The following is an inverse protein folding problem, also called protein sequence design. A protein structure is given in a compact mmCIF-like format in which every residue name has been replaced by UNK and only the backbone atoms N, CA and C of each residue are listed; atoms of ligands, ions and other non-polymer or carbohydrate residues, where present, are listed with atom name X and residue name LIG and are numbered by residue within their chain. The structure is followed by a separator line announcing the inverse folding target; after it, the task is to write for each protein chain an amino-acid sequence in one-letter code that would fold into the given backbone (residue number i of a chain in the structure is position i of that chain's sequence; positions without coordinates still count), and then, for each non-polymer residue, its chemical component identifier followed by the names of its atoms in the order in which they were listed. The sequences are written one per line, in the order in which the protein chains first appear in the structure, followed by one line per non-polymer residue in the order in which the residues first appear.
data_IF_142176713481
#
_entry.id   IF_142176713481
#
_cell.length_a   1.000
_cell.length_b   1.000
_cell.length_c   1.000
_cell.angle_alpha   90.00
_cell.angle_beta   90.00
_cell.angle_gamma   90.00
#
_symmetry.space_group_name_H-M   'P 1'
#
loop_
_entity.id
_entity.type
_entity.pdbx_description
1 polymer ?
#
# COMPACT_ATOMS: atom_id res chain seq x y z
N UNK A 1 4.60 -12.34 8.09
CA UNK A 1 5.87 -13.16 8.63
C UNK A 1 4.80 -14.40 8.61
N UNK A 2 3.99 -14.69 9.51
CA UNK A 2 2.74 -15.81 9.16
C UNK A 2 2.43 -16.30 7.85
N UNK A 3 2.06 -15.19 6.97
CA UNK A 3 1.68 -15.38 5.78
C UNK A 3 2.85 -16.44 4.90
N UNK A 4 4.09 -15.81 5.00
CA UNK A 4 4.89 -16.44 4.32
C UNK A 4 5.53 -18.13 5.07
N UNK A 5 4.76 -18.08 5.48
CA UNK A 5 4.86 -19.52 6.76
C UNK A 5 3.70 -20.69 5.87
N UNK A 6 2.39 -19.92 5.82
CA UNK A 6 1.69 -20.22 6.12
C UNK A 6 1.09 -20.82 4.51
N UNK A 7 1.44 -19.94 3.91
CA UNK A 7 0.86 -19.94 2.21
C UNK A 7 1.86 -20.33 1.50
N UNK A 8 1.53 -22.11 0.21
CA UNK A 8 2.55 -22.25 -0.66
C UNK A 8 2.58 -21.07 -1.69
N UNK A 9 3.99 -20.80 -2.08
CA UNK A 9 3.98 -19.92 -2.96
C UNK A 9 4.83 -20.65 -4.34
N UNK A 10 5.00 -22.38 -4.32
CA UNK A 10 5.89 -23.23 -5.14
C UNK A 10 5.18 -22.80 -6.16
N UNK A 11 5.87 -22.78 -7.52
CA UNK A 11 5.00 -22.68 -8.75
C UNK A 11 4.77 -21.12 -9.59
N UNK A 12 4.41 -20.26 -8.06
CA UNK A 12 3.83 -18.99 -8.28
C UNK A 12 5.04 -18.01 -9.03
N UNK A 13 5.00 -17.00 -9.96
CA UNK A 13 6.16 -16.14 -10.84
C UNK A 13 6.73 -15.40 -9.83
N UNK A 14 6.20 -14.83 -8.35
CA UNK A 14 6.47 -13.78 -7.92
C UNK A 14 7.28 -14.60 -6.67
N UNK A 15 7.16 -16.18 -6.26
CA UNK A 15 7.30 -17.02 -5.79
C UNK A 15 7.26 -16.77 -3.95
N UNK A 16 6.58 -15.24 -3.45
CA UNK A 16 6.65 -14.72 -2.12
C UNK A 16 7.37 -13.69 -1.74
N UNK A 17 7.78 -12.59 -3.32
CA UNK A 17 8.15 -11.11 -2.96
C UNK A 17 7.45 -10.62 -2.33
N UNK A 18 7.82 -9.51 -1.17
CA UNK A 18 7.22 -8.85 -0.69
C UNK A 18 6.69 -7.39 -1.75
N UNK A 19 5.55 -6.78 -1.29
CA UNK A 19 5.25 -5.62 -1.99
C UNK A 19 4.65 -4.64 -1.34
N UNK A 20 4.05 -3.58 -1.22
CA UNK A 20 3.26 -2.62 -0.18
C UNK A 20 2.41 -2.17 -1.27
N UNK A 21 1.10 -2.17 -1.09
CA UNK A 21 -0.09 -1.48 -2.20
C UNK A 21 0.10 -0.20 -1.96
N UNK A 22 -0.22 0.57 -2.59
CA UNK A 22 -0.24 2.17 -2.71
C UNK A 22 -1.63 2.64 -1.78
N UNK A 23 -1.99 3.33 -0.59
CA UNK A 23 -3.21 3.64 0.01
C UNK A 23 -4.08 4.30 -0.42
N UNK A 24 -4.20 4.11 -1.96
CA UNK A 24 -5.33 4.59 -2.80
C UNK A 24 -5.72 3.92 -4.27
N UNK A 25 -6.57 3.24 -4.19
CA UNK A 25 -7.25 2.34 -5.38
C UNK A 25 -6.53 1.68 -5.71
N UNK A 26 -6.10 0.52 -4.38
CA UNK A 26 -5.58 -0.59 -3.96
C UNK A 26 -6.13 -1.45 -3.02
N UNK A 27 -7.44 -1.66 -3.27
CA UNK A 27 -8.21 -2.10 -1.68
C UNK A 27 -7.94 -3.62 -1.08
N UNK A 28 -7.65 -4.28 -0.13
CA UNK A 28 -7.60 -5.24 0.06
C UNK A 28 -8.69 -5.50 1.22
N UNK A 29 -9.87 -6.60 1.40
CA UNK A 29 -10.78 -6.58 1.64
C UNK A 29 -10.21 -6.82 3.63
N UNK A 30 -11.14 -6.04 4.25
CA UNK A 30 -10.76 -6.25 5.94
C UNK A 30 -9.18 -5.11 6.08
N UNK A 31 -8.72 -4.79 5.59
CA UNK A 31 -7.59 -4.07 5.46
C UNK A 31 -8.22 -2.63 5.59
N UNK A 32 -7.07 -1.35 6.61
CA UNK A 32 -7.19 -0.05 6.00
C UNK A 32 -7.35 0.25 4.88
N UNK A 33 -8.04 1.39 4.28
CA UNK A 33 -8.07 2.14 3.45
C UNK A 33 -8.02 3.66 3.04
N UNK A 34 -7.46 4.61 3.67
CA UNK A 34 -7.44 5.85 4.47
C UNK A 34 -7.50 6.83 2.59
N UNK A 35 -7.24 6.45 1.92
CA UNK A 35 -6.85 7.88 0.95
C UNK A 35 -6.07 8.67 1.22
N UNK A 36 -4.84 8.37 1.75
CA UNK A 36 -4.08 9.22 2.70
C UNK A 36 -4.95 10.55 3.24
N UNK A 37 -6.46 9.89 3.41
CA UNK A 37 -7.36 11.66 4.40
C UNK A 37 -8.19 10.87 5.85
N UNK A 38 -8.09 12.05 6.41
CA UNK A 38 -8.51 11.98 7.99
C UNK A 38 -10.01 11.25 8.01
N UNK A 39 -10.44 11.86 7.43
CA UNK A 39 -12.22 11.20 6.42
C UNK A 39 -12.00 10.04 6.95
N UNK A 40 -11.10 8.82 6.41
CA UNK A 40 -10.99 7.79 6.40
C UNK A 40 -10.44 6.76 7.00
N UNK A 41 -9.72 7.53 8.36
CA UNK A 41 -8.67 6.64 9.02
C UNK A 41 -9.51 5.07 9.96
N UNK A 42 -11.00 5.24 9.83
CA UNK A 42 -11.61 4.15 10.17
C UNK A 42 -12.43 3.37 9.03
N UNK A 43 -12.19 3.87 8.05
CA UNK A 43 -12.85 3.19 6.67
C UNK A 43 -11.97 1.73 6.71
N UNK A 44 -12.16 0.18 6.54
CA UNK A 44 -11.43 -0.90 5.72
C UNK A 44 -12.42 -1.40 4.82
N UNK A 45 -11.51 -1.52 4.51
CA UNK A 45 -11.87 -2.15 2.57
C UNK A 45 -12.48 -3.57 2.27
N UNK A 46 -13.98 -2.98 2.15
CA UNK A 46 -15.08 -4.31 1.73
C UNK A 46 -14.82 -5.77 1.16
N UNK A 47 -14.16 -5.21 0.11
CA UNK A 47 -13.25 -5.88 -1.21
C UNK A 47 -11.81 -6.12 -1.55
N UNK A 48 -11.74 -6.86 -2.01
CA UNK A 48 -10.65 -6.88 -2.74
C UNK A 48 -10.41 -6.43 -4.01
N UNK A 49 -9.96 -5.47 -4.42
CA UNK A 49 -9.97 -5.35 -6.18
C UNK A 49 -8.98 -5.87 -6.57
N UNK A 50 -9.64 -6.32 -8.16
CA UNK A 50 -8.79 -7.16 -9.04
C UNK A 50 -7.69 -6.96 -9.21
N UNK A 51 -6.95 -5.86 -9.14
CA UNK A 51 -5.72 -5.27 -9.13
C UNK A 51 -4.88 -6.56 -7.54
N UNK A 52 -5.55 -6.00 -6.83
CA UNK A 52 -4.63 -6.84 -5.34
C UNK A 52 -4.91 -8.13 -5.54
N UNK A 53 -6.24 -8.80 -5.53
CA UNK A 53 -6.46 -10.29 -6.32
C UNK A 53 -5.37 -10.77 -7.26
N UNK A 54 -4.76 -10.54 -8.38
CA UNK A 54 -4.04 -10.60 -9.36
C UNK A 54 -2.59 -10.25 -8.46
N UNK A 55 -2.23 -9.80 -8.41
CA UNK A 55 -0.82 -10.04 -7.01
C UNK A 55 -0.95 -11.08 -6.25
N UNK A 56 -1.73 -10.90 -5.70
CA UNK A 56 -1.93 -11.72 -4.22
C UNK A 56 -2.00 -13.71 -5.31
N UNK A 57 -2.58 -13.57 -6.35
CA UNK A 57 -2.72 -14.92 -6.99
C UNK A 57 -1.13 -15.27 -8.05
N UNK A 58 -0.42 -14.17 -8.04
CA UNK A 58 0.96 -14.25 -9.11
C UNK A 58 1.83 -14.36 -7.75
N UNK A 59 1.55 -14.67 -6.36
CA UNK A 59 2.14 -15.10 -5.56
C UNK A 59 3.43 -14.28 -4.61
N UNK A 60 2.60 -12.78 -4.72
CA UNK A 60 3.21 -11.41 -3.76
C UNK A 60 2.82 -11.77 -2.09
N UNK A 61 3.75 -11.12 -1.08
CA UNK A 61 3.05 -10.77 0.29
C UNK A 61 2.54 -9.72 0.20
N UNK A 62 1.61 -9.00 0.49
CA UNK A 62 1.30 -7.49 0.58
C UNK A 62 1.85 -7.39 2.26
N UNK A 63 2.71 -6.30 2.34
CA UNK A 63 3.23 -6.08 3.40
C UNK A 63 2.69 -4.55 4.24
N UNK A 64 1.52 -4.08 3.99
CA UNK A 64 0.93 -3.45 4.25
C UNK A 64 0.98 -2.27 3.11
N UNK A 65 0.55 -0.87 3.48
CA UNK A 65 0.31 0.25 2.38
C UNK A 65 0.87 1.36 2.29
N UNK A 66 1.31 1.66 1.38
CA UNK A 66 2.73 3.02 1.19
C UNK A 66 1.59 4.78 1.48
N UNK A 67 2.19 5.00 2.05
CA UNK A 67 1.45 6.77 2.28
C UNK A 67 0.58 7.26 0.64
N UNK A 68 0.53 7.91 1.19
CA UNK A 68 -0.12 9.02 -0.42
C UNK A 68 -0.72 10.35 0.05
N UNK A 69 -0.39 11.19 -0.59
CA UNK A 69 -1.03 12.37 -0.45
C UNK A 69 -2.82 12.45 -0.62
N UNK A 70 -3.18 12.89 0.33
CA UNK A 70 -4.80 12.89 0.61
C UNK A 70 -5.57 13.14 -0.94
N UNK A 71 -6.05 12.33 -1.26
CA UNK A 71 -7.07 11.88 -1.84
C UNK A 71 -6.08 11.86 -3.69
N UNK A 72 -4.53 11.56 -3.46
CA UNK A 72 -3.71 11.26 -4.33
C UNK A 72 -3.73 12.97 -5.10
N UNK A 73 -4.20 13.91 -4.72
CA UNK A 73 -4.56 15.22 -5.23
C UNK A 73 -3.70 16.02 -5.95
N UNK A 74 -2.55 15.87 -4.89
CA UNK A 74 -1.09 16.52 -5.29
C UNK A 74 0.26 15.59 -5.47
N UNK A 75 1.63 16.27 -5.92
CA UNK A 75 2.27 15.32 -6.37
C UNK A 75 3.27 15.91 -5.51
N UNK A 76 2.80 15.99 -3.76
CA UNK A 76 3.98 15.92 -2.62
C UNK A 76 3.44 15.05 -1.33
N UNK A 77 3.82 14.39 -1.22
CA UNK A 77 3.60 13.58 0.26
C UNK A 77 3.85 13.66 1.53
N UNK A 78 3.40 14.26 1.89
CA UNK A 78 2.83 15.62 3.17
C UNK A 78 1.71 14.64 3.98
N UNK A 79 1.33 13.68 4.16
CA UNK A 79 0.13 13.38 4.18
C UNK A 79 0.28 14.04 5.79
N UNK A 80 -1.02 14.42 6.40
CA UNK A 80 -1.38 14.64 7.86
C UNK A 80 -1.27 13.39 8.89
N UNK A 81 -1.82 12.26 8.30
CA UNK A 81 -2.23 10.45 9.45
C UNK A 81 -0.79 10.47 9.41
N UNK A 82 0.66 10.40 8.87
CA UNK A 82 1.73 9.50 8.48
C UNK A 82 2.47 10.20 8.43
N UNK A 83 2.49 11.63 8.26
CA UNK A 83 3.90 12.65 8.13
C UNK A 83 4.51 12.77 6.90
N UNK A 84 5.40 13.63 6.78
CA UNK A 84 5.74 13.65 5.06
C UNK A 84 6.75 12.32 5.12
N UNK A 85 6.96 12.17 3.60
CA UNK A 85 7.67 11.01 3.76
C UNK A 85 8.65 11.68 2.35
N UNK A 86 9.78 11.68 2.60
CA UNK A 86 11.01 12.45 2.39
C UNK A 86 11.85 11.21 1.12
N UNK A 87 13.16 11.93 0.80
CA UNK A 87 13.71 11.01 -0.11
C UNK A 87 14.51 10.09 0.84
N UNK A 88 15.36 8.61 0.24
CA UNK A 88 16.32 8.49 1.51
C UNK A 88 17.81 8.75 1.27
N UNK A 89 17.85 9.34 0.53
CA UNK A 89 18.81 9.84 0.46
C UNK A 89 19.49 11.80 0.54
N UNK A 90 18.32 11.92 0.81
CA UNK A 90 18.41 13.61 1.70
C UNK A 90 16.97 13.67 2.07
N UNK A 91 17.05 13.71 3.17
CA UNK A 91 15.67 13.58 4.73
C UNK A 91 15.09 14.84 4.48
N UNK A 92 15.82 15.89 3.92
CA UNK A 92 15.63 17.30 3.70
C UNK A 92 14.44 17.62 2.73
N UNK A 93 14.27 16.80 1.89
CA UNK A 93 14.02 16.76 0.64
C UNK A 93 12.38 16.20 0.55
N UNK A 94 11.36 15.92 0.09
CA UNK A 94 10.11 15.70 -0.14
C UNK A 94 10.11 14.10 -1.49
N UNK A 95 9.67 13.33 -0.97
CA UNK A 95 9.96 12.60 -2.11
C UNK A 95 9.27 12.49 -3.24
N UNK A 96 8.24 13.40 -3.34
CA UNK A 96 7.27 13.47 -4.32
C UNK A 96 6.33 13.32 -4.32
N UNK A 97 5.35 12.89 -5.11
CA UNK A 97 3.92 11.86 -4.86
C UNK A 97 3.24 12.16 -6.53
N UNK A 98 2.00 11.85 -6.45
CA UNK A 98 1.48 10.86 -5.44
C UNK A 98 1.40 9.09 -5.84
N UNK A 99 2.75 8.92 -7.15
CA UNK A 99 2.76 7.70 -7.72
C UNK A 99 2.09 6.88 -8.69
#
# INVERSE_FOLDING_TARGET
MVEAENRDFSDKPFSGVPIFLKDLGQEQAGEPSTAGSRLFTSYHAKETDNYVKKLEELGFIILGRSSTPEFGFKNISDVQIHGSVNLPDDVTRNAGGSS
#
